data_IF_280177612055
#
_entry.id   IF_280177612055
#
_cell.length_a   1.000
_cell.length_b   1.000
_cell.length_c   1.000
_cell.angle_alpha   90.00
_cell.angle_beta   90.00
_cell.angle_gamma   90.00
#
_symmetry.space_group_name_H-M   'P 1'
#
loop_
_entity.id
_entity.type
_entity.pdbx_description
1 polymer ?
#
# COMPACT_ATOMS: atom_id res chain seq x y z
N UNK A 1 24.72 4.31 6.75
CA UNK A 1 23.35 5.01 7.81
C UNK A 1 23.99 4.66 9.41
N UNK A 2 24.64 3.95 10.04
CA UNK A 2 24.86 3.95 11.25
C UNK A 2 25.75 4.85 10.95
N UNK A 3 26.50 5.22 10.91
CA UNK A 3 27.28 6.88 11.56
C UNK A 3 26.55 7.93 11.11
N UNK A 4 25.50 8.28 10.31
CA UNK A 4 24.35 9.37 9.80
C UNK A 4 23.61 9.52 10.68
N UNK A 5 22.98 8.36 11.15
CA UNK A 5 22.38 8.49 12.42
C UNK A 5 22.88 7.78 14.13
N UNK A 6 24.22 7.91 13.88
CA UNK A 6 24.95 7.72 15.45
C UNK A 6 24.10 6.02 16.03
N UNK A 7 23.53 5.26 15.16
CA UNK A 7 23.10 4.26 15.59
C UNK A 7 23.80 2.96 15.85
N UNK A 8 23.42 2.12 16.57
CA UNK A 8 24.20 -0.04 16.19
C UNK A 8 23.67 -0.12 14.61
N UNK A 9 24.73 -1.22 13.98
CA UNK A 9 24.47 -1.80 13.17
C UNK A 9 23.09 -2.34 13.25
N UNK A 10 22.81 -3.41 14.38
CA UNK A 10 21.72 -4.46 15.05
C UNK A 10 20.60 -2.85 14.50
N UNK A 11 20.07 -2.01 14.85
CA UNK A 11 19.14 -0.92 15.22
C UNK A 11 19.37 -0.83 13.72
N UNK A 12 20.24 -0.53 12.29
CA UNK A 12 19.55 -0.31 11.43
C UNK A 12 19.56 -1.42 10.55
N UNK A 13 19.47 -2.30 10.60
CA UNK A 13 19.12 -3.81 10.22
C UNK A 13 17.61 -4.04 10.87
N UNK A 14 17.78 -4.06 12.01
CA UNK A 14 15.79 -4.17 12.35
C UNK A 14 14.99 -3.04 11.68
N UNK A 15 15.73 -1.89 11.11
CA UNK A 15 14.68 -0.85 10.91
C UNK A 15 14.49 -1.24 9.13
N UNK A 16 15.64 -1.75 8.48
CA UNK A 16 15.62 -2.40 6.96
C UNK A 16 14.91 -3.75 7.47
N UNK A 17 14.62 -4.21 8.09
CA UNK A 17 14.12 -5.51 8.40
C UNK A 17 12.23 -5.23 8.31
N UNK A 18 12.04 -4.33 9.05
CA UNK A 18 10.42 -3.57 9.07
C UNK A 18 9.94 -2.91 7.99
N UNK A 19 10.96 -2.54 7.33
CA UNK A 19 10.33 -1.80 5.88
C UNK A 19 10.13 -2.54 5.03
N UNK A 20 11.27 -3.87 4.73
CA UNK A 20 10.64 -5.12 4.14
C UNK A 20 9.53 -5.74 4.76
N UNK A 21 9.25 -6.30 5.45
CA UNK A 21 7.81 -6.76 6.16
C UNK A 21 6.70 -5.60 6.11
N UNK A 22 6.97 -4.60 5.76
CA UNK A 22 5.97 -3.35 5.12
C UNK A 22 5.82 -3.73 3.46
N UNK A 23 6.45 -4.21 2.87
CA UNK A 23 6.66 -3.85 1.76
C UNK A 23 6.92 -2.88 1.14
N UNK A 24 7.93 -1.97 1.57
CA UNK A 24 8.19 -0.60 1.32
C UNK A 24 9.81 -0.57 0.63
N UNK A 25 10.59 -1.85 0.85
CA UNK A 25 11.77 -1.91 0.54
C UNK A 25 12.19 -3.55 -0.06
N UNK A 26 12.99 -3.77 -1.28
CA UNK A 26 13.54 -4.63 -1.83
C UNK A 26 15.05 -5.34 -1.43
N UNK A 27 15.33 -6.30 -0.82
CA UNK A 27 16.84 -6.66 -1.25
C UNK A 27 16.95 -7.04 -2.58
N UNK A 28 17.87 -6.74 -3.46
CA UNK A 28 18.65 -7.21 -4.78
C UNK A 28 19.88 -7.61 -4.95
N UNK A 29 19.93 -8.81 -5.24
CA UNK A 29 21.66 -9.37 -5.24
C UNK A 29 22.48 -8.33 -5.87
N UNK A 30 23.90 -7.66 -5.30
CA UNK A 30 24.78 -7.16 -5.33
C UNK A 30 24.22 -5.47 -6.00
N UNK A 31 22.82 -5.42 -5.90
CA UNK A 31 22.25 -3.70 -6.02
C UNK A 31 22.20 -3.40 -4.35
N UNK A 32 21.55 -4.03 -3.33
CA UNK A 32 21.60 -3.25 -2.16
C UNK A 32 19.80 -3.91 -2.03
N UNK A 33 19.80 -2.87 -1.24
CA UNK A 33 18.38 -2.17 -0.68
C UNK A 33 17.46 -1.15 -1.86
N UNK A 34 16.63 -1.50 -2.59
CA UNK A 34 15.95 -0.97 -3.15
C UNK A 34 14.17 -0.50 -2.55
N UNK A 35 14.17 0.85 -2.95
CA UNK A 35 13.03 0.98 -2.85
C UNK A 35 11.81 1.02 -3.73
N UNK A 36 10.71 -0.21 -3.04
CA UNK A 36 9.50 -0.66 -4.19
C UNK A 36 8.67 0.41 -4.12
N UNK A 37 7.71 0.89 -5.49
CA UNK A 37 6.69 1.28 -5.18
C UNK A 37 5.48 0.55 -4.23
N UNK A 38 5.29 1.56 -3.55
CA UNK A 38 3.88 1.36 -2.26
C UNK A 38 2.82 0.56 -3.81
N UNK A 39 2.89 -0.91 -3.57
CA UNK A 39 1.36 -1.36 -4.31
C UNK A 39 0.16 -0.21 -4.23
N UNK A 40 0.46 0.61 -5.50
CA UNK A 40 -1.10 1.85 -5.07
C UNK A 40 -2.22 1.43 -4.90
N UNK A 41 -2.07 2.31 -3.78
CA UNK A 41 -4.11 1.76 -2.97
C UNK A 41 -4.80 2.13 -3.60
N UNK A 42 -4.94 1.19 -4.84
CA UNK A 42 -6.44 1.12 -5.86
C UNK A 42 -7.33 0.50 -4.94
N UNK A 43 -7.50 1.35 -4.59
CA UNK A 43 -8.71 1.44 -3.90
C UNK A 43 -9.91 0.18 -3.87
N UNK A 44 -9.51 -0.47 -4.77
CA UNK A 44 -10.06 -2.24 -5.95
C UNK A 44 -9.07 -2.98 -5.58
N UNK A 45 -7.93 -3.04 -4.70
CA UNK A 45 -7.06 -4.25 -4.45
C UNK A 45 -7.15 -4.93 -3.06
N UNK A 46 -8.14 -5.00 -2.90
CA UNK A 46 -8.30 -6.49 -2.06
C UNK A 46 -7.68 -7.44 -2.36
N UNK A 47 -6.56 -7.53 -2.26
CA UNK A 47 -6.44 -9.45 -2.18
C UNK A 47 -7.09 -10.10 -1.45
N UNK A 48 -8.40 -10.29 -1.59
CA UNK A 48 -9.36 -11.34 -1.32
C UNK A 48 -8.89 -12.62 -1.36
N UNK A 49 -8.56 -12.66 -0.31
CA UNK A 49 -7.80 -14.59 0.29
C UNK A 49 -8.92 -15.16 -0.30
N UNK A 50 -9.83 -15.08 0.59
CA UNK A 50 -11.10 -16.22 0.66
C UNK A 50 -12.16 -15.16 1.17
N UNK A 51 -13.46 -15.93 1.13
CA UNK A 51 -15.03 -15.40 0.84
C UNK A 51 -15.10 -14.70 2.36
N UNK A 52 -14.59 -15.37 3.32
CA UNK A 52 -14.37 -15.01 4.76
C UNK A 52 -13.65 -13.38 4.96
N UNK A 53 -12.64 -13.46 3.89
CA UNK A 53 -11.96 -11.93 4.10
C UNK A 53 -12.57 -10.98 3.68
N UNK A 54 -13.85 -11.33 2.68
CA UNK A 54 -14.73 -10.25 1.49
C UNK A 54 -15.84 -10.21 2.43
N UNK A 55 -16.45 -10.92 3.40
CA UNK A 55 -17.35 -10.81 4.42
C UNK A 55 -16.59 -9.94 5.53
N UNK A 56 -15.33 -10.07 6.20
CA UNK A 56 -14.55 -9.28 6.94
C UNK A 56 -14.31 -8.02 6.32
N UNK A 57 -14.44 -7.76 5.91
CA UNK A 57 -13.92 -6.23 5.05
C UNK A 57 -15.34 -5.78 4.94
N UNK A 58 -16.40 -6.11 4.25
CA UNK A 58 -17.54 -5.64 3.81
C UNK A 58 -18.47 -5.03 5.30
N UNK A 59 -17.94 -5.70 6.50
CA UNK A 59 -18.88 -5.62 7.86
C UNK A 59 -18.35 -4.25 8.91
N UNK A 60 -17.14 -3.70 8.49
CA UNK A 60 -16.89 -2.80 8.84
C UNK A 60 -16.94 -1.02 7.77
N UNK A 61 -17.38 -1.38 6.56
CA UNK A 61 -17.40 -0.49 5.45
C UNK A 61 -18.62 0.33 5.36
N UNK A 62 -19.18 1.22 5.77
CA UNK A 62 -20.48 2.63 5.60
C UNK A 62 -19.80 2.81 4.10
N UNK A 63 -20.81 2.69 3.12
CA UNK A 63 -21.17 2.80 1.91
C UNK A 63 -21.88 4.35 2.34
N UNK A 64 -21.59 5.28 1.96
CA UNK A 64 -22.34 6.68 2.44
C UNK A 64 -22.04 7.15 0.57
N UNK A 65 -23.16 7.75 -0.09
CA UNK A 65 -23.12 8.26 -1.40
C UNK A 65 -23.28 9.91 -0.88
N UNK A 66 -22.39 10.73 -1.07
CA UNK A 66 -21.69 12.41 -0.83
C UNK A 66 -23.24 12.92 -1.80
N UNK A 67 -23.22 12.23 -2.68
CA UNK A 67 -23.96 13.27 -3.76
C UNK A 67 -24.31 12.21 -4.99
N UNK A 68 -25.34 12.24 -5.55
CA UNK A 68 -25.64 11.80 -7.11
C UNK A 68 -26.45 12.13 -8.03
N UNK A 69 -26.43 12.36 -8.87
CA UNK A 69 -27.30 13.22 -10.13
C UNK A 69 -26.97 12.46 -11.22
N UNK A 70 -28.39 12.43 -12.14
CA UNK A 70 -28.36 11.69 -13.46
C UNK A 70 -27.78 13.30 -14.40
N UNK A 71 -26.86 12.36 -15.26
CA UNK A 71 -25.98 13.93 -16.47
C UNK A 71 -26.39 13.11 -17.72
N UNK A 72 -27.25 14.13 -18.64
CA UNK A 72 -27.16 13.86 -20.39
C UNK A 72 -25.94 14.03 -20.87
N UNK A 73 -25.30 12.94 -21.38
CA UNK A 73 -24.27 12.40 -22.63
C UNK A 73 -23.96 14.01 -23.26
N UNK A 74 -22.74 14.98 -23.60
CA UNK A 74 -22.96 15.61 -24.59
C UNK A 74 -21.65 15.31 -24.97
N UNK A 75 -21.55 16.15 -26.12
CA UNK A 75 -20.32 16.22 -27.08
C UNK A 75 -18.91 16.34 -26.39
N UNK A 76 -18.89 17.80 -25.37
CA UNK A 76 -17.71 17.78 -24.92
C UNK A 76 -17.49 16.66 -23.84
N UNK A 77 -18.29 15.98 -23.21
CA UNK A 77 -18.00 15.17 -22.45
C UNK A 77 -17.42 13.27 -22.93
N UNK A 78 -17.67 13.84 -24.56
CA UNK A 78 -17.15 12.50 -25.30
C UNK A 78 -15.37 12.41 -25.30
#
# INVERSE_FOLDING_TARGET
LCERFSVSRYTVREALRRLRDDNLVASRPRAGTLVVPRPSTNSYAQDVMSIDDLLAFAQGARFAIETNAMVTVDAALA
#
